data_IF_722473271056
#
_entry.id   IF_722473271056
#
_cell.length_a   1.000
_cell.length_b   1.000
_cell.length_c   1.000
_cell.angle_alpha   90.00
_cell.angle_beta   90.00
_cell.angle_gamma   90.00
#
_symmetry.space_group_name_H-M   'P 1'
#
loop_
_entity.id
_entity.type
_entity.pdbx_description
1 polymer ?
#
# COMPACT_ATOMS: atom_id res chain seq x y z
N UNK A 1 41.86 -5.85 -19.94
CA UNK A 1 40.16 -6.41 -20.20
C UNK A 1 39.12 -5.66 -19.26
N UNK A 2 38.66 -4.43 -19.39
CA UNK A 2 37.59 -3.77 -18.78
C UNK A 2 36.18 -4.63 -18.26
N UNK A 3 36.53 -5.29 -16.88
CA UNK A 3 34.84 -6.01 -16.59
C UNK A 3 33.73 -5.10 -16.35
N UNK A 4 33.16 -5.21 -17.46
CA UNK A 4 31.76 -4.35 -17.28
C UNK A 4 30.97 -5.14 -16.38
N UNK A 5 31.13 -4.49 -15.38
CA UNK A 5 30.40 -5.53 -14.05
C UNK A 5 29.24 -4.40 -14.43
N UNK A 6 27.61 -5.42 -15.37
CA UNK A 6 26.75 -4.86 -15.65
C UNK A 6 25.71 -4.83 -14.12
N UNK A 7 25.18 -3.63 -13.50
CA UNK A 7 25.14 -3.52 -12.51
C UNK A 7 23.73 -3.85 -12.57
N UNK A 8 23.12 -5.19 -11.90
CA UNK A 8 22.06 -5.83 -12.59
C UNK A 8 21.10 -4.86 -11.12
N UNK A 9 19.86 -4.15 -11.98
CA UNK A 9 19.60 -3.40 -11.13
C UNK A 9 18.63 -4.36 -9.64
N UNK A 10 18.52 -3.78 -8.60
CA UNK A 10 18.10 -4.30 -7.30
C UNK A 10 16.93 -5.01 -7.59
N UNK A 11 16.70 -6.09 -7.38
CA UNK A 11 15.79 -6.75 -7.68
C UNK A 11 14.61 -6.83 -5.99
N UNK A 12 13.43 -6.41 -6.87
CA UNK A 12 12.59 -5.68 -5.54
C UNK A 12 12.19 -6.72 -4.72
N UNK A 13 12.45 -7.08 -3.26
CA UNK A 13 12.32 -8.18 -2.78
C UNK A 13 10.87 -8.33 -2.57
N UNK A 14 10.65 -9.45 -1.82
CA UNK A 14 9.14 -10.54 -2.03
C UNK A 14 8.65 -9.69 -0.73
N UNK A 15 9.23 -9.21 0.45
CA UNK A 15 8.21 -8.55 1.38
C UNK A 15 8.14 -7.30 1.03
N UNK A 16 8.78 -6.56 -0.58
CA UNK A 16 7.99 -5.18 -0.72
C UNK A 16 7.08 -5.50 -1.53
N UNK A 17 7.09 -6.47 -2.72
CA UNK A 17 6.07 -6.69 -3.23
C UNK A 17 4.72 -7.15 -2.51
N UNK A 18 4.80 -7.95 -1.57
CA UNK A 18 3.91 -8.50 -0.55
C UNK A 18 3.39 -6.99 -0.22
N UNK A 19 3.88 -5.80 0.21
CA UNK A 19 3.50 -4.78 0.58
C UNK A 19 2.35 -4.29 -0.44
N UNK A 20 3.06 -3.92 -1.43
CA UNK A 20 2.55 -3.50 -2.73
C UNK A 20 1.20 -3.77 -3.30
N UNK A 21 1.32 -5.58 -2.87
CA UNK A 21 0.00 -6.76 -3.60
C UNK A 21 -1.16 -6.36 -2.94
N UNK A 22 -1.02 -5.96 -1.43
CA UNK A 22 -1.35 -5.84 -0.20
C UNK A 22 -2.52 -4.59 -0.20
N UNK A 23 -2.09 -3.55 -0.35
CA UNK A 23 -2.42 -2.16 -0.68
C UNK A 23 -3.27 -2.24 -1.83
N UNK A 24 -2.69 -2.65 -3.22
CA UNK A 24 -3.79 -3.15 -4.59
C UNK A 24 -4.97 -3.83 -3.79
N UNK A 25 -4.80 -5.00 -3.41
CA UNK A 25 -5.69 -5.96 -2.86
C UNK A 25 -6.75 -5.05 -1.78
N UNK A 26 -6.68 -4.18 -1.47
CA UNK A 26 -7.14 -3.01 -0.12
C UNK A 26 -8.08 -2.20 -1.55
N UNK A 27 -7.84 -1.89 -2.35
CA UNK A 27 -8.16 -1.01 -3.19
C UNK A 27 -9.40 -1.60 -4.21
N UNK A 28 -9.17 -2.98 -4.28
CA UNK A 28 -10.21 -4.25 -4.81
C UNK A 28 -11.41 -3.75 -3.84
N UNK A 29 -11.14 -4.49 -2.86
CA UNK A 29 -12.06 -4.69 -1.84
C UNK A 29 -12.84 -3.57 -1.40
N UNK A 30 -12.03 -2.53 -1.26
CA UNK A 30 -12.89 -1.02 -1.35
C UNK A 30 -14.47 -1.10 -2.24
N UNK A 31 -13.40 -1.15 -3.95
CA UNK A 31 -14.27 -1.16 -4.93
C UNK A 31 -15.70 -2.56 -5.10
N UNK A 32 -14.99 -3.61 -4.45
CA UNK A 32 -15.96 -5.04 -4.54
C UNK A 32 -17.00 -3.91 -3.27
N UNK A 33 -16.89 -3.77 -2.08
CA UNK A 33 -17.85 -3.25 -1.15
C UNK A 33 -18.53 -1.86 -1.70
N UNK A 34 -18.29 -1.11 -2.10
CA UNK A 34 -18.84 0.22 -3.10
C UNK A 34 -19.94 -0.57 -4.06
N UNK A 35 -19.61 -1.54 -4.58
CA UNK A 35 -20.40 -2.50 -5.99
C UNK A 35 -21.30 -3.48 -5.42
N UNK A 36 -21.15 -3.90 -4.00
CA UNK A 36 -22.00 -5.14 -3.25
C UNK A 36 -22.93 -4.07 -3.09
N UNK A 37 -22.60 -2.94 -1.83
CA UNK A 37 -23.58 -2.06 -1.06
C UNK A 37 -24.76 -1.13 -2.23
N UNK A 38 -24.38 -0.79 -3.22
CA UNK A 38 -24.29 0.32 -4.14
C UNK A 38 -25.69 -0.88 -5.38
N UNK A 39 -25.39 -1.96 -5.39
CA UNK A 39 -26.39 -2.82 -6.04
C UNK A 39 -27.54 -3.51 -5.19
N UNK A 40 -27.72 -3.08 -3.95
CA UNK A 40 -28.38 -3.44 -2.76
C UNK A 40 -28.32 -4.87 -2.34
N UNK A 41 -26.82 -5.51 -2.68
CA UNK A 41 -26.17 -7.27 -2.49
C UNK A 41 -26.31 -7.17 -1.25
N UNK A 42 -25.90 -6.06 -0.47
CA UNK A 42 -25.01 -6.19 1.40
C UNK A 42 -25.77 -5.03 1.49
N UNK A 43 -26.65 -5.22 2.92
CA UNK A 43 -26.84 -4.52 3.88
C UNK A 43 -25.53 -4.17 5.02
N UNK A 44 -24.75 -3.43 5.15
CA UNK A 44 -23.87 -3.12 5.70
C UNK A 44 -24.61 -1.50 6.44
N UNK A 45 -25.06 -2.15 7.86
CA UNK A 45 -25.55 -1.15 8.45
C UNK A 45 -24.43 0.09 8.83
N UNK A 46 -24.82 1.73 8.57
CA UNK A 46 -24.27 2.70 8.77
C UNK A 46 -23.29 2.57 7.38
N UNK A 47 -23.26 1.63 6.13
CA UNK A 47 -22.51 1.86 5.10
C UNK A 47 -22.74 2.52 3.90
N UNK A 48 -22.60 3.94 4.01
CA UNK A 48 -23.13 4.59 2.63
C UNK A 48 -22.37 4.67 1.68
N UNK A 49 -22.37 4.12 0.56
CA UNK A 49 -21.67 4.11 -0.67
C UNK A 49 -20.72 5.20 -1.30
N UNK A 50 -21.35 6.87 -0.99
CA UNK A 50 -20.26 7.94 -1.18
C UNK A 50 -19.15 7.87 -0.28
N UNK A 51 -19.06 7.13 1.51
CA UNK A 51 -17.70 7.03 1.94
C UNK A 51 -17.27 5.83 1.36
N UNK A 52 -17.94 5.02 0.89
CA UNK A 52 -16.49 4.07 0.56
C UNK A 52 -16.16 4.34 -0.62
N UNK A 53 -16.91 5.07 -1.36
CA UNK A 53 -16.42 5.75 -2.91
C UNK A 53 -15.06 6.55 -2.70
N UNK A 54 -15.29 7.15 -1.43
CA UNK A 54 -13.75 8.42 -1.02
C UNK A 54 -12.88 7.88 -0.30
N UNK A 55 -13.18 6.95 0.49
CA UNK A 55 -12.14 5.57 0.72
C UNK A 55 -11.13 4.89 -0.03
N UNK A 56 -12.22 4.63 -1.06
CA UNK A 56 -11.48 4.49 -2.52
C UNK A 56 -10.46 4.83 -3.18
N UNK A 57 -10.98 5.74 -3.16
CA UNK A 57 -10.15 7.21 -3.50
C UNK A 57 -9.09 7.36 -3.32
N UNK A 58 -8.99 7.47 -1.87
CA UNK A 58 -7.78 7.54 -1.09
C UNK A 58 -6.84 6.36 -1.25
N UNK A 59 -7.11 5.43 -1.16
CA UNK A 59 -6.28 4.28 -0.99
C UNK A 59 -6.06 3.85 -2.70
N UNK A 60 -6.51 4.71 -3.87
CA UNK A 60 -6.07 5.17 -4.73
C UNK A 60 -4.48 5.48 -4.89
N UNK A 61 -5.03 6.85 -4.26
CA UNK A 61 -3.45 7.99 -3.94
C UNK A 61 -2.76 7.56 -3.09
N UNK A 62 -3.22 6.58 -2.24
CA UNK A 62 -2.00 6.33 -1.22
C UNK A 62 -1.15 4.82 -2.03
N UNK A 63 -1.79 4.04 -2.79
CA UNK A 63 -0.98 3.14 -3.80
C UNK A 63 -0.27 3.45 -4.68
N UNK A 64 -0.39 4.86 -4.98
CA UNK A 64 0.17 5.43 -5.79
C UNK A 64 1.49 6.18 -5.82
N UNK A 65 1.19 7.04 -4.87
CA UNK A 65 2.06 7.72 -3.46
C UNK A 65 2.92 6.61 -3.16
N UNK A 66 2.53 5.31 -2.79
CA UNK A 66 3.27 4.75 -2.15
C UNK A 66 4.29 4.32 -3.58
N UNK A 67 3.83 3.61 -4.46
CA UNK A 67 4.87 2.89 -5.53
C UNK A 67 5.68 4.03 -6.18
N UNK A 68 4.93 5.61 -5.89
CA UNK A 68 6.20 6.34 -6.56
C UNK A 68 7.37 6.64 -5.23
N UNK A 69 7.16 6.48 -4.24
CA UNK A 69 8.28 6.48 -2.85
C UNK A 69 8.74 5.46 -3.22
N UNK A 70 8.65 4.05 -3.59
CA UNK A 70 9.20 2.72 -3.58
C UNK A 70 10.28 3.25 -5.28
N UNK A 71 10.02 4.07 -6.02
CA UNK A 71 10.47 4.05 -6.98
C UNK A 71 11.98 4.88 -6.92
N UNK A 72 11.59 5.68 -5.97
CA UNK A 72 12.79 7.23 -5.54
C UNK A 72 13.17 6.78 -4.58
N UNK A 73 13.45 5.88 -4.09
CA UNK A 73 14.33 5.18 -2.53
C UNK A 73 13.88 6.03 -1.52
N UNK A 74 12.88 6.76 -1.70
CA UNK A 74 12.11 7.13 -0.57
C UNK A 74 11.82 6.88 0.75
N UNK A 75 12.48 5.50 1.36
CA UNK A 75 12.22 4.77 2.71
C UNK A 75 11.08 5.76 3.41
N UNK A 76 11.58 7.14 4.24
CA UNK A 76 10.48 7.70 5.09
C UNK A 76 9.60 8.43 4.72
N UNK A 77 9.56 8.66 3.01
CA UNK A 77 7.77 8.93 2.89
C UNK A 77 7.02 7.78 2.38
N UNK A 78 7.80 6.64 2.19
CA UNK A 78 6.83 4.99 2.11
C UNK A 78 6.47 4.90 3.17
N UNK A 79 7.15 5.17 4.51
CA UNK A 79 6.31 4.75 5.85
C UNK A 79 5.41 5.36 6.39
N UNK A 80 5.97 7.17 5.82
CA UNK A 80 4.60 8.26 6.46
C UNK A 80 3.13 7.74 5.55
N UNK A 81 3.77 7.19 3.97
CA UNK A 81 2.38 6.95 3.75
C UNK A 81 1.31 5.31 4.21
N UNK A 82 2.22 4.72 4.76
CA UNK A 82 1.63 3.23 5.38
C UNK A 82 0.82 3.88 6.57
N UNK A 83 1.81 4.62 7.75
CA UNK A 83 1.38 5.35 8.72
C UNK A 83 -0.13 6.16 8.12
N UNK A 84 -0.21 6.41 7.38
CA UNK A 84 -1.27 7.62 6.95
C UNK A 84 -2.65 7.11 6.40
N UNK A 85 -1.86 5.65 5.76
CA UNK A 85 -2.92 4.87 5.31
C UNK A 85 -3.86 3.98 6.32
N UNK A 86 -3.00 3.91 7.52
CA UNK A 86 -3.27 3.15 9.03
C UNK A 86 -4.39 4.40 9.71
N UNK A 87 -4.01 5.83 10.00
CA UNK A 87 -4.76 6.76 10.27
C UNK A 87 -5.92 6.84 9.43
N UNK A 88 -6.05 6.80 8.40
CA UNK A 88 -7.32 6.85 7.03
C UNK A 88 -8.00 5.78 7.57
N UNK A 89 -7.56 4.57 8.01
CA UNK A 89 -9.31 3.51 8.32
C UNK A 89 -9.49 3.61 9.60
N UNK A 90 -9.22 4.42 10.12
CA UNK A 90 -9.50 4.38 11.66
C UNK A 90 -11.18 4.82 11.38
N UNK A 91 -11.31 6.10 10.69
CA UNK A 91 -13.37 6.55 10.60
C UNK A 91 -13.77 5.59 10.00
N UNK A 92 -13.16 4.84 9.07
CA UNK A 92 -13.92 3.61 7.97
C UNK A 92 -13.90 2.32 9.12
N UNK A 93 -13.51 2.54 10.01
CA UNK A 93 -13.84 1.22 11.02
C UNK A 93 -13.23 0.18 10.31
N UNK A 94 -12.07 0.37 8.87
CA UNK A 94 -12.04 -0.58 8.38
C UNK A 94 -10.99 -1.87 8.99
N UNK A 95 -11.30 -2.60 9.93
CA UNK A 95 -10.74 -3.75 9.96
C UNK A 95 -9.23 -4.30 9.47
N UNK A 96 -9.70 -4.34 7.99
CA UNK A 96 -8.92 -5.41 7.31
C UNK A 96 -7.66 -4.49 6.85
N UNK A 97 -8.42 -2.77 7.01
CA UNK A 97 -7.14 -1.69 6.69
C UNK A 97 -6.73 -1.69 7.59
N UNK A 98 -6.22 -1.79 8.96
CA UNK A 98 -5.50 -2.33 10.02
C UNK A 98 -4.84 -3.10 9.91
N UNK A 99 -4.87 -4.04 9.80
CA UNK A 99 -3.95 -5.25 9.91
C UNK A 99 -3.17 -5.52 8.90
N UNK A 100 -3.65 -5.21 7.88
CA UNK A 100 -2.64 -4.91 6.38
C UNK A 100 -1.88 -3.90 7.02
N UNK A 101 -2.16 -2.69 7.15
CA UNK A 101 -1.21 -1.36 7.38
C UNK A 101 -0.11 -1.76 8.39
N UNK A 102 -0.71 -2.45 9.74
CA UNK A 102 0.26 -2.70 10.64
C UNK A 102 1.22 -3.69 10.04
N UNK A 103 0.99 -5.17 9.66
CA UNK A 103 1.74 -5.77 8.87
C UNK A 103 2.71 -5.45 7.88
N UNK A 104 2.15 -4.35 7.04
CA UNK A 104 2.80 -3.90 6.04
C UNK A 104 4.19 -2.95 7.00
N UNK A 105 3.62 -2.60 7.98
CA UNK A 105 4.44 -1.11 8.14
C UNK A 105 5.81 -2.35 9.04
N UNK A 106 5.41 -3.11 9.54
CA UNK A 106 6.38 -4.04 10.52
C UNK A 106 7.26 -4.20 8.85
N UNK A 107 6.85 -4.96 8.11
CA UNK A 107 7.58 -5.50 6.78
C UNK A 107 8.85 -4.63 6.04
N UNK A 108 8.37 -3.23 6.28
CA UNK A 108 9.48 -1.78 6.17
C UNK A 108 10.97 -2.30 6.66
N UNK A 109 10.79 -2.77 8.00
CA UNK A 109 11.77 -2.59 8.86
C UNK A 109 12.89 -4.14 8.25
N UNK A 110 12.32 -4.85 7.59
CA UNK A 110 12.89 -5.82 6.94
C UNK A 110 14.22 -5.47 5.93
N UNK A 111 15.45 -5.91 6.44
CA UNK A 111 16.42 -5.70 5.99
C UNK A 111 17.04 -5.62 4.65
N UNK A 112 16.16 -6.53 3.05
CA UNK A 112 16.57 -6.53 2.14
C UNK A 112 15.35 -5.28 1.92
N UNK A 113 14.38 -4.78 2.50
CA UNK A 113 13.76 -4.13 2.17
C UNK A 113 14.47 -2.35 2.73
N UNK A 114 14.99 -2.49 3.17
CA UNK A 114 16.08 -0.97 3.68
C UNK A 114 17.25 -1.13 2.53
N UNK A 115 17.44 -2.33 2.26
CA UNK A 115 18.75 -2.37 1.33
C UNK A 115 18.49 -1.75 -0.15
N UNK A 116 17.09 -2.65 -0.72
CA UNK A 116 16.62 -2.51 -1.83
C UNK A 116 16.22 -0.65 -1.67
N UNK A 117 15.60 -0.15 -1.18
CA UNK A 117 15.65 1.50 -0.79
C UNK A 117 16.93 2.23 -0.69
N UNK A 118 17.69 1.65 0.30
CA UNK A 118 19.36 2.29 -0.01
C UNK A 118 19.72 2.37 -1.53
N UNK A 119 20.05 0.90 -2.28
CA UNK A 119 20.48 0.97 -3.24
C UNK A 119 19.85 1.72 -4.96
N UNK A 120 18.41 2.74 -4.30
CA UNK A 120 17.62 3.59 -5.20
C UNK A 120 18.18 4.69 -4.66
N UNK A 121 18.62 4.73 -3.55
CA UNK A 121 18.70 6.25 -3.62
C UNK A 121 20.68 7.07 -3.72
N UNK A 122 20.91 6.18 -4.05
CA UNK A 122 22.20 6.15 -4.55
C UNK A 122 21.90 6.35 -6.36
#
# INVERSE_FOLDING_TARGET
MDTVTLQTAPQKPIALRVIMVSFLLKVFIAFGLYYAVSSGKLEIPNANPDYILYTAGIYIVNLVCMIASALNGKLKLFRAIILFDFIASIPAKAIIGFIMATYSFGLTFHPKVKEFFKAKAE
#
